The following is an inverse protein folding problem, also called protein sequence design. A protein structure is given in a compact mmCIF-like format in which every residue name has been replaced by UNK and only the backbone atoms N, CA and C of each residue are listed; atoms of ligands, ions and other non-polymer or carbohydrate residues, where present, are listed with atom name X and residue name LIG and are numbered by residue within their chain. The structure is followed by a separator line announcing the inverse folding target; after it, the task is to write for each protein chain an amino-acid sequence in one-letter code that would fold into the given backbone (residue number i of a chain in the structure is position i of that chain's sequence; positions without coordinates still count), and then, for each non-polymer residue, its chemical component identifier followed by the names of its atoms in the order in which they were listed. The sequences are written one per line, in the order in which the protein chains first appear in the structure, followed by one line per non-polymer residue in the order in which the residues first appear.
data_IF_095305613927
#
_entry.id   IF_095305613927
#
_cell.length_a   1.000
_cell.length_b   1.000
_cell.length_c   1.000
_cell.angle_alpha   90.00
_cell.angle_beta   90.00
_cell.angle_gamma   90.00
#
_symmetry.space_group_name_H-M   'P 1'
#
loop_
_entity.id
_entity.type
_entity.pdbx_description
1 polymer ?
#
# COMPACT_ATOMS: atom_id res chain seq x y z
N UNK A 1 22.21 -11.36 -5.48
CA UNK A 1 22.55 -12.12 -6.99
C UNK A 1 21.07 -12.09 -6.88
N UNK A 2 20.55 -11.77 -8.01
CA UNK A 2 18.79 -12.05 -8.54
C UNK A 2 18.08 -13.71 -8.37
N UNK A 3 19.29 -14.50 -8.33
CA UNK A 3 19.08 -15.69 -8.02
C UNK A 3 18.91 -16.21 -6.29
N UNK A 4 19.12 -15.59 -5.48
CA UNK A 4 18.89 -15.74 -4.47
C UNK A 4 17.58 -15.36 -3.74
N UNK A 5 17.29 -14.09 -4.34
CA UNK A 5 15.68 -13.27 -4.45
C UNK A 5 14.74 -13.96 -4.78
N UNK A 6 14.89 -14.61 -6.52
CA UNK A 6 13.56 -15.72 -6.31
C UNK A 6 13.59 -16.73 -5.91
N UNK A 7 14.53 -17.30 -5.05
CA UNK A 7 14.31 -18.62 -4.36
C UNK A 7 13.38 -17.72 -3.14
N UNK A 8 14.15 -17.28 -2.49
CA UNK A 8 13.11 -16.30 -1.26
C UNK A 8 11.81 -15.89 -1.69
N UNK A 9 11.73 -15.33 -2.86
CA UNK A 9 10.35 -14.97 -3.07
C UNK A 9 9.58 -16.53 -3.54
N UNK A 10 10.02 -17.37 -3.80
CA UNK A 10 9.08 -18.77 -3.97
C UNK A 10 8.45 -19.28 -2.57
N UNK A 11 9.15 -19.30 -1.67
CA UNK A 11 8.49 -19.57 -0.20
C UNK A 11 7.55 -18.83 0.26
N UNK A 12 7.85 -17.35 -0.09
CA UNK A 12 6.68 -16.31 0.27
C UNK A 12 5.30 -16.58 0.28
N UNK A 13 4.37 -16.69 1.41
CA UNK A 13 3.03 -16.39 1.68
C UNK A 13 1.95 -15.20 1.97
N UNK A 14 1.13 -14.84 2.08
CA UNK A 14 0.11 -13.96 2.08
C UNK A 14 0.67 -12.67 3.06
N UNK A 15 0.56 -13.56 3.90
CA UNK A 15 1.46 -13.52 5.50
C UNK A 15 2.89 -13.17 5.91
N UNK A 16 3.61 -13.80 4.69
CA UNK A 16 4.63 -13.77 5.08
C UNK A 16 5.91 -12.50 5.79
N UNK A 17 5.41 -11.11 4.82
CA UNK A 17 5.92 -10.45 5.62
C UNK A 17 5.47 -9.93 7.27
N UNK A 18 4.36 -9.90 7.55
CA UNK A 18 3.94 -9.86 9.07
C UNK A 18 4.45 -10.95 9.80
N UNK A 19 4.63 -12.30 9.48
CA UNK A 19 5.00 -12.72 10.01
C UNK A 19 6.87 -13.16 10.35
N UNK A 20 7.37 -11.93 9.89
CA UNK A 20 8.71 -11.48 9.35
C UNK A 20 9.02 -10.67 10.51
N UNK A 21 8.46 -9.12 10.28
CA UNK A 21 8.12 -8.30 11.69
C UNK A 21 7.83 -8.97 12.89
N UNK A 22 6.25 -9.49 12.99
CA UNK A 22 6.35 -10.27 14.66
C UNK A 22 7.78 -11.47 15.17
N UNK A 23 8.51 -11.93 14.37
CA UNK A 23 9.16 -13.04 14.69
C UNK A 23 10.56 -12.07 15.08
N UNK A 24 10.74 -11.07 14.63
CA UNK A 24 12.07 -10.46 14.64
C UNK A 24 11.64 -9.41 16.05
N UNK A 25 10.24 -8.87 16.15
CA UNK A 25 10.22 -7.80 17.67
C UNK A 25 9.78 -8.39 18.66
N UNK A 26 9.05 -9.97 18.08
CA UNK A 26 8.65 -10.22 19.97
C UNK A 26 9.37 -12.39 19.04
N UNK A 27 10.51 -12.18 19.45
CA UNK A 27 11.06 -13.89 19.00
C UNK A 27 10.29 -14.65 20.70
N UNK A 28 10.26 -13.92 21.21
CA UNK A 28 9.77 -15.19 22.99
C UNK A 28 8.44 -15.54 22.30
N UNK A 29 7.48 -15.16 21.54
CA UNK A 29 6.63 -15.64 21.32
C UNK A 29 6.69 -17.00 20.57
N UNK A 30 8.12 -17.32 19.81
CA UNK A 30 8.04 -18.68 18.72
C UNK A 30 8.59 -19.77 19.66
N UNK A 31 8.63 -20.99 19.36
CA UNK A 31 9.40 -22.15 19.59
C UNK A 31 10.77 -22.27 19.12
N UNK A 32 11.05 -23.23 19.18
CA UNK A 32 12.79 -23.42 18.38
C UNK A 32 12.36 -23.83 17.02
N UNK A 33 11.60 -24.86 16.84
CA UNK A 33 10.58 -24.83 15.54
C UNK A 33 10.26 -23.71 14.74
N UNK A 34 10.05 -22.86 15.25
CA UNK A 34 9.13 -21.95 14.77
C UNK A 34 8.20 -21.23 14.85
N UNK A 35 7.20 -22.13 15.43
CA UNK A 35 5.68 -21.98 15.47
C UNK A 35 5.46 -20.68 16.34
N UNK A 36 4.37 -20.21 16.66
CA UNK A 36 3.70 -19.09 17.47
C UNK A 36 3.05 -19.17 18.31
N UNK A 37 3.63 -19.00 19.73
CA UNK A 37 2.84 -19.18 20.86
C UNK A 37 2.07 -18.34 21.11
N UNK A 38 0.84 -18.26 20.53
CA UNK A 38 -0.76 -17.85 20.65
C UNK A 38 -0.69 -17.35 21.70
N UNK A 39 -1.16 -18.86 22.84
CA UNK A 39 -1.65 -18.62 24.10
C UNK A 39 -0.82 -17.38 24.95
N UNK A 40 0.68 -17.75 24.72
CA UNK A 40 1.31 -17.05 25.39
C UNK A 40 1.29 -15.05 24.84
N UNK A 41 0.93 -15.27 23.80
CA UNK A 41 1.22 -13.40 23.49
C UNK A 41 -0.44 -13.09 23.93
N UNK A 42 -1.55 -14.03 23.77
CA UNK A 42 -2.63 -13.72 24.19
C UNK A 42 -2.76 -13.08 25.69
N UNK A 43 -1.94 -13.90 26.60
CA UNK A 43 -1.80 -13.92 27.91
C UNK A 43 -1.25 -12.47 28.45
N UNK A 44 -0.27 -11.77 27.29
CA UNK A 44 0.88 -10.79 27.52
C UNK A 44 -0.22 -9.44 27.13
N UNK A 45 -1.33 -9.58 25.71
CA UNK A 45 -1.88 -8.70 25.84
C UNK A 45 -2.96 -8.05 27.00
N UNK A 46 -3.14 -9.50 27.44
CA UNK A 46 -4.10 -8.84 28.90
C UNK A 46 -3.60 -8.24 29.82
N UNK A 47 -1.90 -7.92 29.66
CA UNK A 47 -1.46 -7.72 30.92
C UNK A 47 -1.40 -6.14 31.02
N UNK A 48 -1.72 -5.21 29.62
CA UNK A 48 -1.61 -3.94 29.55
C UNK A 48 -3.40 -3.22 29.34
N UNK A 49 -4.44 -4.52 29.76
CA UNK A 49 -5.77 -4.09 29.69
C UNK A 49 -5.73 -3.67 28.05
N UNK A 50 -5.70 -4.15 27.26
CA UNK A 50 -5.88 -3.69 26.06
C UNK A 50 -7.14 -4.65 25.98
N UNK A 51 -8.73 -3.15 25.35
CA UNK A 51 -9.89 -3.67 24.76
C UNK A 51 -10.02 -4.95 23.94
N UNK A 52 -9.75 -5.78 23.76
CA UNK A 52 -9.99 -7.13 22.81
C UNK A 52 -11.32 -6.35 22.31
N UNK A 53 -11.49 -5.83 20.93
CA UNK A 53 -12.54 -5.53 20.57
C UNK A 53 -13.16 -6.82 19.59
N UNK A 54 -14.12 -6.68 19.55
CA UNK A 54 -14.67 -8.24 19.00
C UNK A 54 -15.47 -7.51 17.39
N UNK A 55 -15.79 -6.33 17.57
CA UNK A 55 -15.80 -5.41 16.75
C UNK A 55 -14.78 -4.82 15.16
N UNK A 56 -15.03 -6.45 14.44
CA UNK A 56 -14.08 -6.26 13.39
C UNK A 56 -14.47 -5.59 11.74
N UNK A 57 -14.44 -4.52 11.31
CA UNK A 57 -14.83 -4.38 10.09
C UNK A 57 -13.78 -4.53 9.01
N UNK A 58 -13.95 -5.98 7.94
CA UNK A 58 -12.76 -6.34 7.28
C UNK A 58 -13.72 -5.50 5.65
N UNK A 59 -12.79 -4.92 5.28
CA UNK A 59 -12.88 -4.97 3.33
C UNK A 59 -12.64 -5.23 3.00
N UNK A 60 -13.20 -6.47 2.41
CA UNK A 60 -12.87 -7.90 1.24
C UNK A 60 -13.26 -6.88 -0.55
N UNK A 61 -12.06 -7.73 -1.38
CA UNK A 61 -12.25 -7.19 -2.38
C UNK A 61 -11.63 -8.08 -3.12
N UNK A 62 -11.79 -8.87 -4.23
CA UNK A 62 -11.26 -9.52 -5.46
C UNK A 62 -9.97 -9.04 -5.67
N UNK A 63 -8.64 -9.79 -5.00
CA UNK A 63 -7.65 -9.56 -5.29
C UNK A 63 -6.86 -8.98 -4.05
N UNK A 64 -7.53 -9.07 -3.10
CA UNK A 64 -6.93 -8.55 -1.54
C UNK A 64 -5.61 -9.41 -0.93
N UNK A 65 -5.69 -10.87 -1.51
CA UNK A 65 -4.84 -11.95 -1.07
C UNK A 65 -3.23 -11.50 -1.57
N UNK A 66 -3.77 -11.03 -3.21
CA UNK A 66 -2.63 -11.56 -4.21
C UNK A 66 -2.25 -9.83 -3.80
N UNK A 67 -2.91 -8.63 -3.45
CA UNK A 67 -1.90 -7.79 -3.19
C UNK A 67 -1.15 -7.69 -2.42
N UNK A 68 -1.66 -8.23 -0.97
CA UNK A 68 -0.79 -8.24 0.17
C UNK A 68 0.48 -9.16 -0.23
N UNK A 69 0.81 -10.68 -0.97
CA UNK A 69 1.08 -11.11 -1.51
C UNK A 69 2.04 -10.44 -2.40
N UNK A 70 1.84 -9.67 -3.05
CA UNK A 70 2.44 -8.79 -4.29
C UNK A 70 3.48 -8.06 -3.20
N UNK A 71 2.99 -6.94 -1.81
CA UNK A 71 3.86 -6.05 -0.98
C UNK A 71 4.56 -7.44 -0.49
N UNK A 72 4.70 -8.44 -0.26
CA UNK A 72 5.63 -9.31 0.55
C UNK A 72 6.84 -9.91 0.06
N UNK A 73 6.76 -10.06 -1.83
CA UNK A 73 8.07 -10.59 -2.44
C UNK A 73 8.88 -9.13 -2.68
N UNK A 74 10.11 -9.39 -2.82
CA UNK A 74 11.34 -8.88 -3.25
C UNK A 74 11.30 -8.33 -4.63
N UNK A 75 11.86 -7.17 -4.48
CA UNK A 75 11.81 -7.08 -6.04
C UNK A 75 13.21 -7.77 -7.14
N UNK A 76 13.01 -8.50 -8.02
CA UNK A 76 13.70 -8.65 -8.80
C UNK A 76 15.09 -8.24 -10.13
N UNK A 77 14.32 -6.72 -10.02
CA UNK A 77 14.76 -5.57 -10.59
C UNK A 77 15.89 -4.96 -10.01
N UNK A 78 16.99 -4.66 -10.97
CA UNK A 78 18.07 -3.71 -10.11
C UNK A 78 18.08 -2.19 -10.70
N UNK A 79 18.36 -1.13 -9.72
CA UNK A 79 19.27 0.27 -9.81
C UNK A 79 20.29 0.00 -10.92
N UNK A 80 19.95 0.98 -12.08
CA UNK A 80 21.23 1.23 -13.45
C UNK A 80 21.25 2.96 -12.95
N UNK A 81 22.22 3.25 -12.58
CA UNK A 81 22.45 4.87 -12.78
C UNK A 81 22.51 5.37 -14.15
N UNK A 82 21.99 6.72 -14.39
CA UNK A 82 22.07 7.12 -15.59
C UNK A 82 23.27 8.35 -15.43
N UNK A 83 24.22 7.50 -15.57
CA UNK A 83 25.76 8.18 -15.54
C UNK A 83 25.76 9.73 -16.40
N UNK A 84 25.08 9.71 -17.52
CA UNK A 84 25.36 11.14 -18.08
C UNK A 84 24.40 12.06 -17.91
N UNK A 85 23.54 11.47 -17.42
CA UNK A 85 22.35 12.63 -16.60
C UNK A 85 23.04 13.28 -14.94
N UNK A 86 23.66 11.88 -14.26
CA UNK A 86 23.57 12.36 -12.97
C UNK A 86 24.92 12.94 -13.14
N UNK A 87 25.93 13.03 -14.19
CA UNK A 87 27.55 13.79 -13.99
C UNK A 87 27.60 14.93 -14.81
N UNK A 88 26.16 15.43 -15.00
CA UNK A 88 25.55 16.67 -15.48
C UNK A 88 25.91 17.69 -14.03
N UNK A 89 26.88 19.45 -14.69
CA UNK A 89 27.68 20.32 -13.18
C UNK A 89 25.97 20.78 -12.47
N UNK A 90 25.05 20.65 -12.99
CA UNK A 90 23.63 21.01 -12.09
C UNK A 90 23.01 19.45 -11.31
N UNK A 91 23.95 18.67 -11.61
CA UNK A 91 22.90 17.30 -11.07
C UNK A 91 23.95 16.53 -10.02
N UNK A 92 25.02 16.87 -10.29
CA UNK A 92 26.46 16.02 -9.94
C UNK A 92 26.15 15.66 -8.00
N UNK A 93 26.22 17.09 -7.99
CA UNK A 93 25.91 16.98 -6.05
C UNK A 93 24.38 17.38 -5.46
N UNK A 94 23.40 17.17 -6.41
CA UNK A 94 22.15 17.19 -5.78
C UNK A 94 21.79 15.61 -4.97
N UNK A 95 20.93 16.59 -3.86
CA UNK A 95 20.05 15.01 -2.84
C UNK A 95 19.09 15.05 -3.60
N UNK A 96 18.22 15.64 -4.88
CA UNK A 96 16.91 15.24 -4.93
C UNK A 96 17.16 13.64 -6.05
N UNK A 97 16.65 12.99 -6.11
CA UNK A 97 16.25 11.38 -7.00
C UNK A 97 15.77 11.49 -7.80
N UNK A 98 15.44 11.12 -9.01
CA UNK A 98 14.43 10.52 -9.59
C UNK A 98 14.75 9.05 -10.47
N UNK A 99 13.65 8.74 -10.16
CA UNK A 99 13.61 6.75 -10.33
C UNK A 99 12.89 6.76 -11.69
N UNK A 100 13.32 6.01 -12.60
CA UNK A 100 12.45 5.83 -13.93
C UNK A 100 11.85 4.25 -13.74
N UNK A 101 10.68 3.48 -13.41
CA UNK A 101 10.32 2.18 -13.53
C UNK A 101 8.88 2.16 -13.07
N UNK A 102 8.44 0.88 -12.76
CA UNK A 102 7.31 0.43 -12.25
C UNK A 102 7.31 0.87 -10.57
N UNK A 103 6.45 2.39 -10.04
CA UNK A 103 6.98 2.55 -8.86
C UNK A 103 6.46 1.49 -7.58
N UNK A 104 5.62 0.08 -7.68
CA UNK A 104 6.04 -1.35 -6.84
C UNK A 104 7.75 -1.19 -6.52
N UNK A 105 8.17 -1.37 -7.85
CA UNK A 105 9.79 -1.91 -7.63
C UNK A 105 10.19 -0.99 -7.15
N UNK A 106 10.35 0.06 -7.44
CA UNK A 106 11.13 1.30 -7.03
C UNK A 106 10.80 1.26 -5.48
N UNK A 107 9.46 1.27 -4.87
CA UNK A 107 9.24 1.24 -3.06
C UNK A 107 9.69 0.22 -3.11
N UNK A 108 10.23 -0.91 -3.02
CA UNK A 108 10.71 -1.91 -2.84
C UNK A 108 12.31 -1.99 -2.88
N UNK A 109 13.28 -0.87 -3.90
CA UNK A 109 14.15 -0.66 -3.37
C UNK A 109 14.63 -0.18 -2.38
N UNK A 110 14.03 1.29 -2.37
CA UNK A 110 14.03 2.42 -1.61
C UNK A 110 14.11 1.61 0.10
N UNK A 111 13.23 0.40 0.44
CA UNK A 111 12.66 0.08 1.97
C UNK A 111 13.89 -0.30 1.98
N UNK A 112 15.20 -0.69 0.99
CA UNK A 112 16.44 -1.33 1.73
C UNK A 112 17.14 -0.29 2.33
N UNK A 113 17.05 0.77 1.92
CA UNK A 113 17.75 2.15 2.94
C UNK A 113 17.37 3.00 3.22
N UNK A 114 15.69 3.22 3.60
CA UNK A 114 14.95 4.49 3.29
C UNK A 114 13.44 4.49 4.09
N UNK A 115 13.68 3.22 4.86
CA UNK A 115 12.54 2.43 5.55
C UNK A 115 12.43 2.91 7.01
N UNK A 116 11.66 3.84 7.37
CA UNK A 116 11.41 4.41 8.31
C UNK A 116 11.74 6.23 7.96
N UNK A 117 11.72 6.28 7.18
CA UNK A 117 12.90 7.72 7.01
C UNK A 117 12.14 8.74 5.89
N UNK A 118 10.98 8.69 5.58
CA UNK A 118 10.34 9.57 4.62
C UNK A 118 9.17 10.49 5.41
N UNK A 119 9.23 11.85 5.55
CA UNK A 119 8.92 12.37 6.60
C UNK A 119 7.51 13.00 5.97
N UNK A 120 7.04 12.83 4.25
CA UNK A 120 6.32 13.28 3.83
C UNK A 120 6.25 12.62 2.38
N UNK A 121 5.04 12.07 1.75
CA UNK A 121 4.94 11.47 0.61
C UNK A 121 3.33 11.86 0.36
N UNK A 122 3.77 12.55 -1.25
CA UNK A 122 2.46 12.93 -2.01
C UNK A 122 2.35 12.18 -2.98
N UNK A 123 1.08 11.57 -3.41
CA UNK A 123 0.56 10.71 -4.59
C UNK A 123 -0.66 11.23 -5.57
N UNK A 124 -0.73 11.05 -6.70
CA UNK A 124 -2.14 11.30 -7.52
C UNK A 124 -2.05 10.05 -8.13
N UNK A 125 -2.89 9.00 -7.72
CA UNK A 125 -2.85 8.23 -7.86
C UNK A 125 -3.99 8.58 -9.82
N UNK A 126 -4.03 7.30 -10.33
CA UNK A 126 -5.20 7.49 -11.29
C UNK A 126 -6.32 7.72 -10.48
N UNK A 127 -7.51 8.36 -11.33
CA UNK A 127 -8.90 8.50 -10.81
C UNK A 127 -9.98 7.40 -10.65
N UNK A 128 -9.69 6.10 -11.82
CA UNK A 128 -10.50 5.33 -12.66
C UNK A 128 -11.84 5.65 -12.90
N UNK A 129 -11.82 7.04 -13.56
CA UNK A 129 -13.12 7.69 -14.00
C UNK A 129 -13.39 7.00 -15.75
N UNK A 130 -12.39 5.93 -15.88
CA UNK A 130 -12.88 5.31 -17.44
C UNK A 130 -12.68 6.65 -18.66
N UNK A 131 -12.05 7.60 -18.11
CA UNK A 131 -11.75 8.03 -19.06
C UNK A 131 -10.19 9.14 -19.30
N UNK A 132 -9.59 8.16 -17.68
CA UNK A 132 -8.44 8.37 -17.45
C UNK A 132 -7.05 7.31 -18.05
N UNK A 133 -7.73 6.44 -18.52
CA UNK A 133 -7.17 4.99 -19.22
C UNK A 133 -6.69 3.81 -18.20
N UNK A 134 -7.12 4.36 -17.10
CA UNK A 134 -6.85 3.23 -15.75
C UNK A 134 -7.27 2.25 -16.36
N UNK A 135 -6.25 0.89 -16.38
CA UNK A 135 -6.06 -0.43 -16.59
C UNK A 135 -5.29 -1.15 -16.00
N UNK A 136 -6.07 -2.13 -15.15
CA UNK A 136 -5.09 -2.85 -14.43
C UNK A 136 -3.76 -4.04 -14.87
N UNK A 137 -2.42 -2.55 -14.67
CA UNK A 137 -1.45 -3.37 -15.27
C UNK A 137 -0.44 -4.73 -15.43
N UNK A 138 -1.21 -5.44 -14.41
CA UNK A 138 -0.34 -6.61 -14.29
C UNK A 138 -0.58 -7.86 -15.58
N UNK A 139 0.61 -8.21 -15.61
CA UNK A 139 0.61 -9.37 -16.96
C UNK A 139 0.52 -10.48 -16.45
N UNK A 140 0.27 -11.04 -15.20
CA UNK A 140 0.40 -12.56 -14.03
C UNK A 140 1.28 -13.62 -15.15
N UNK A 141 2.13 -13.75 -14.36
CA UNK A 141 3.33 -14.94 -14.25
C UNK A 141 2.69 -16.21 -14.06
N UNK A 142 1.39 -16.46 -13.73
CA UNK A 142 1.03 -17.42 -12.86
C UNK A 142 -0.65 -17.99 -13.68
N UNK A 143 -0.21 -19.54 -13.41
CA UNK A 143 -1.17 -20.24 -13.66
C UNK A 143 -2.52 -20.26 -12.58
N UNK A 144 -3.35 -20.82 -12.79
CA UNK A 144 -5.08 -20.21 -11.58
C UNK A 144 -4.43 -21.11 -10.39
N UNK A 145 -3.84 -22.71 -10.58
CA UNK A 145 -3.64 -23.80 -10.25
C UNK A 145 -2.29 -23.41 -8.75
N UNK A 146 -1.33 -22.51 -9.91
CA UNK A 146 -0.34 -21.95 -9.28
C UNK A 146 -0.51 -20.48 -8.10
N UNK A 147 -1.60 -19.92 -8.51
CA UNK A 147 -1.94 -18.55 -8.09
C UNK A 147 -2.42 -19.23 -6.55
N UNK A 148 -3.63 -20.37 -6.90
CA UNK A 148 -4.52 -20.81 -5.90
C UNK A 148 -3.47 -21.57 -4.70
N UNK A 149 -2.52 -22.00 -5.33
CA UNK A 149 -1.55 -22.98 -4.23
C UNK A 149 -1.07 -21.80 -3.19
N UNK A 150 -0.11 -20.87 -3.82
CA UNK A 150 0.13 -19.70 -3.72
C UNK A 150 -0.03 -18.83 -2.66
N UNK A 151 -1.38 -18.46 -3.07
CA UNK A 151 -2.27 -17.14 -2.05
C UNK A 151 -3.25 -17.97 -1.39
N UNK A 152 -3.30 -19.40 -1.05
CA UNK A 152 -4.38 -20.26 -0.51
C UNK A 152 -5.71 -19.65 -0.70
N UNK A 153 -5.84 -19.92 -1.94
CA UNK A 153 -7.56 -19.29 -2.21
C UNK A 153 -7.79 -20.59 -3.32
N UNK A 154 -9.57 -20.76 -4.02
CA UNK A 154 -9.75 -21.58 -4.86
C UNK A 154 -9.14 -21.51 -6.10
N UNK A 155 -9.15 -22.43 -7.20
CA UNK A 155 -8.96 -21.65 -8.16
C UNK A 155 -9.98 -21.09 -9.01
N UNK A 156 -11.47 -21.09 -8.75
CA UNK A 156 -11.91 -20.13 -9.18
C UNK A 156 -12.18 -18.88 -8.56
N UNK A 157 -11.20 -18.35 -7.26
CA UNK A 157 -10.95 -17.44 -6.96
C UNK A 157 -9.91 -16.42 -7.75
N UNK A 158 -9.02 -17.92 -7.61
CA UNK A 158 -7.59 -17.73 -9.01
C UNK A 158 -8.04 -16.63 -10.42
N UNK A 159 -8.73 -17.80 -10.85
CA UNK A 159 -9.34 -17.27 -12.14
C UNK A 159 -9.90 -16.04 -11.77
N UNK A 160 -10.56 -15.84 -10.74
CA UNK A 160 -11.57 -14.83 -11.14
C UNK A 160 -10.21 -12.99 -10.91
N UNK A 161 -9.23 -13.61 -10.01
CA UNK A 161 -8.24 -12.74 -9.87
C UNK A 161 -7.38 -12.51 -11.03
N UNK A 162 -7.03 -13.62 -11.81
CA UNK A 162 -6.17 -13.35 -13.34
C UNK A 162 -6.99 -12.16 -14.36
N UNK A 163 -8.23 -12.50 -14.26
CA UNK A 163 -8.92 -12.00 -15.55
C UNK A 163 -9.25 -10.35 -14.41
N UNK A 164 -9.00 -9.86 -13.72
CA UNK A 164 -8.42 -8.36 -13.35
C UNK A 164 -7.59 -7.90 -14.43
N UNK A 165 -6.98 -8.59 -15.37
CA UNK A 165 -5.85 -7.81 -15.67
C UNK A 165 -6.96 -7.14 -17.09
N UNK A 166 -6.34 -6.02 -17.36
CA UNK A 166 -7.12 -5.24 -18.26
C UNK A 166 -8.16 -4.43 -17.88
N UNK A 167 -8.40 -4.60 -16.80
CA UNK A 167 -10.42 -4.22 -16.13
C UNK A 167 -9.37 -2.48 -15.20
N UNK A 168 -11.11 -2.09 -15.26
CA UNK A 168 -10.55 -0.81 -14.69
C UNK A 168 -11.89 -1.03 -13.55
N UNK A 169 -11.69 -2.04 -13.15
CA UNK A 169 -13.03 -2.12 -12.14
C UNK A 169 -12.41 -1.98 -10.66
N UNK A 170 -13.31 -1.41 -9.56
CA UNK A 170 -12.49 -0.89 -8.45
C UNK A 170 -12.20 -2.13 -7.52
N UNK A 171 -11.99 -3.65 -7.73
CA UNK A 171 -11.27 -4.35 -7.46
C UNK A 171 -9.86 -4.49 -8.39
N UNK A 172 -9.82 -3.96 -9.33
CA UNK A 172 -8.44 -3.95 -9.94
C UNK A 172 -8.24 -2.72 -9.77
N UNK A 173 -8.52 -1.56 -9.44
CA UNK A 173 -7.65 -0.82 -8.99
C UNK A 173 -7.36 -0.96 -7.46
N UNK A 174 -8.05 -1.20 -6.88
CA UNK A 174 -7.54 -1.58 -5.06
C UNK A 174 -6.43 -2.53 -5.30
N UNK A 175 -6.70 -3.97 -5.93
CA UNK A 175 -5.03 -4.26 -6.36
C UNK A 175 -4.43 -3.84 -6.56
N UNK A 176 -4.57 -2.84 -7.30
CA UNK A 176 -2.97 -1.82 -7.97
C UNK A 176 -2.64 -1.22 -6.96
N UNK A 177 -3.41 -0.24 -5.86
CA UNK A 177 -3.27 0.84 -4.84
C UNK A 177 -2.86 0.17 -3.75
N UNK A 178 -3.46 -1.34 -3.35
CA UNK A 178 -2.72 -1.73 -2.14
C UNK A 178 -0.96 -1.82 -1.59
N UNK A 179 -0.82 -3.04 -2.30
CA UNK A 179 0.67 -2.74 -2.15
C UNK A 179 1.48 -1.44 -2.22
N UNK A 180 1.39 -0.96 -3.23
CA UNK A 180 1.91 0.23 -3.41
C UNK A 180 1.65 1.47 -1.87
N UNK A 181 0.41 1.47 -1.16
CA UNK A 181 0.20 1.99 -0.13
C UNK A 181 0.76 1.19 1.34
N UNK A 182 0.78 -0.17 1.10
CA UNK A 182 1.59 -0.87 2.27
C UNK A 182 3.39 -0.47 2.33
N UNK A 183 4.09 -0.38 0.87
CA UNK A 183 5.34 -0.15 0.99
C UNK A 183 5.75 1.31 1.17
N UNK A 184 4.68 2.36 0.99
CA UNK A 184 4.49 3.54 0.81
C UNK A 184 4.78 4.01 2.81
N UNK A 185 3.57 3.25 3.34
CA UNK A 185 3.48 3.31 5.02
C UNK A 185 4.81 3.02 5.85
N UNK A 186 5.54 1.52 4.61
CA UNK A 186 6.98 1.26 5.74
C UNK A 186 7.75 1.98 5.51
N UNK A 187 7.95 3.18 4.18
CA UNK A 187 9.04 4.18 4.49
C UNK A 187 8.87 5.65 4.87
N UNK A 188 7.23 5.73 5.37
CA UNK A 188 7.22 6.94 6.43
C UNK A 188 8.16 6.75 7.78
N UNK A 189 8.50 7.96 8.38
CA UNK A 189 8.78 8.29 9.44
C UNK A 189 7.68 8.03 10.33
N UNK A 190 7.77 7.80 11.76
CA UNK A 190 7.05 7.85 13.47
C UNK A 190 6.21 9.08 12.23
N UNK A 191 6.70 10.38 12.91
CA UNK A 191 5.78 11.64 12.65
C UNK A 191 5.42 11.53 11.14
N UNK A 192 5.78 10.52 10.53
CA UNK A 192 5.72 11.30 8.61
C UNK A 192 4.02 11.33 8.63
N UNK A 193 3.90 11.36 7.09
CA UNK A 193 2.38 11.68 7.16
C UNK A 193 2.27 11.45 5.36
N UNK A 194 1.77 11.23 5.16
CA UNK A 194 0.79 10.53 3.13
C UNK A 194 -0.36 11.45 2.82
N UNK A 195 -0.07 12.02 1.66
CA UNK A 195 -1.12 13.02 1.32
C UNK A 195 -1.85 12.22 -0.18
N UNK A 196 -2.75 11.84 -0.53
CA UNK A 196 -3.31 11.32 -1.34
C UNK A 196 -4.56 11.94 -2.37
N UNK A 197 -4.31 13.07 -3.07
CA UNK A 197 -5.25 13.01 -4.10
C UNK A 197 -6.29 11.87 -4.49
N UNK A 198 -8.19 11.98 -4.59
CA UNK A 198 -8.90 11.39 -5.37
C UNK A 198 -10.14 11.95 -5.36
N UNK A 199 -10.78 11.48 -6.63
CA UNK A 199 -11.97 12.38 -7.20
C UNK A 199 -13.00 11.20 -6.27
N UNK A 200 -13.96 11.34 -6.66
CA UNK A 200 -15.80 10.79 -6.17
C UNK A 200 -15.70 9.40 -6.61
N UNK A 201 -15.08 9.20 -8.12
CA UNK A 201 -14.39 7.65 -8.06
C UNK A 201 -14.24 6.41 -7.32
N UNK A 202 -13.36 6.72 -6.62
CA UNK A 202 -12.61 5.97 -5.53
C UNK A 202 -12.36 6.53 -4.30
N UNK A 203 -12.54 7.48 -3.83
CA UNK A 203 -12.64 8.47 -2.41
C UNK A 203 -13.23 7.42 -1.66
N UNK A 204 -14.18 6.72 -1.40
CA UNK A 204 -14.71 5.70 -0.50
C UNK A 204 -13.55 4.58 -0.24
N UNK A 205 -13.34 3.83 -1.66
CA UNK A 205 -12.36 2.44 -1.72
C UNK A 205 -11.37 2.58 -0.83
N UNK A 206 -10.56 4.11 -1.26
CA UNK A 206 -9.56 4.70 -0.63
C UNK A 206 -8.88 4.73 0.85
N UNK A 207 -10.19 5.68 0.70
CA UNK A 207 -10.47 5.55 2.36
C UNK A 207 -10.60 4.39 3.47
N UNK A 208 -11.19 3.51 3.29
CA UNK A 208 -11.03 2.17 3.70
C UNK A 208 -9.80 1.10 3.00
N UNK A 209 -9.46 1.37 2.40
CA UNK A 209 -7.67 1.05 2.44
C UNK A 209 -6.83 1.65 3.14
N UNK A 210 -6.82 3.01 3.09
CA UNK A 210 -6.06 3.25 3.70
C UNK A 210 -6.01 3.21 5.38
N UNK A 211 -7.61 3.13 5.94
CA UNK A 211 -8.10 2.74 6.88
C UNK A 211 -7.49 1.25 7.76
N UNK A 212 -7.81 0.40 6.93
CA UNK A 212 -6.99 -0.88 7.06
C UNK A 212 -5.21 -0.76 7.08
N UNK A 213 -4.55 -0.17 6.26
CA UNK A 213 -3.40 0.07 6.52
C UNK A 213 -2.14 0.82 7.20
N UNK A 214 -3.00 2.38 7.32
CA UNK A 214 -2.34 2.80 8.18
C UNK A 214 -2.91 3.28 9.55
N UNK A 215 -4.45 1.92 9.89
CA UNK A 215 -5.19 2.30 11.15
C UNK A 215 -6.22 3.90 10.57
N UNK A 216 -7.88 3.33 11.35
CA UNK A 216 -8.57 4.69 11.54
C UNK A 216 -8.16 5.55 12.29
N UNK A 217 -7.63 5.55 13.47
CA UNK A 217 -7.28 6.36 14.39
C UNK A 217 -5.90 7.68 13.54
N UNK A 218 -5.57 6.95 12.48
CA UNK A 218 -4.32 7.42 12.13
C UNK A 218 -5.18 8.61 11.02
N UNK A 219 -6.20 8.33 10.30
CA UNK A 219 -6.37 9.66 9.36
C UNK A 219 -6.64 10.89 10.17
N UNK A 220 -6.17 12.30 9.92
CA UNK A 220 -5.85 13.20 10.31
C UNK A 220 -7.14 14.22 9.65
N UNK A 221 -7.71 14.19 8.20
CA UNK A 221 -8.28 14.98 7.83
C UNK A 221 -8.42 15.12 6.19
N UNK A 222 -9.59 15.18 5.91
CA UNK A 222 -9.65 15.63 4.10
C UNK A 222 -9.40 16.72 3.71
N UNK A 223 -8.72 17.55 2.89
CA UNK A 223 -8.65 19.10 2.72
C UNK A 223 -9.49 18.89 0.83
N UNK A 224 -10.16 20.01 0.97
CA UNK A 224 -11.02 19.87 -0.32
C UNK A 224 -10.32 20.45 -1.02
N UNK A 225 -10.30 20.63 -2.62
CA UNK A 225 -9.61 21.21 -3.43
C UNK A 225 -10.77 21.55 -4.74
N UNK A 226 -10.85 23.20 -4.88
CA UNK A 226 -11.81 22.97 -5.49
C UNK A 226 -11.27 23.11 -7.29
N UNK A 227 -11.41 22.10 -7.87
CA UNK A 227 -10.66 21.96 -9.24
C UNK A 227 -11.45 23.12 -10.15
N UNK A 228 -12.38 23.32 -9.90
CA UNK A 228 -13.39 24.31 -11.08
C UNK A 228 -14.17 25.03 -11.06
N UNK A 229 -13.75 26.83 -11.24
CA UNK A 229 -14.50 27.98 -10.58
C UNK A 229 -15.86 28.43 -11.25
N UNK A 230 -16.46 27.42 -12.52
CA UNK A 230 -16.97 28.30 -13.32
C UNK A 230 -18.34 26.63 -13.43
N UNK A 231 -19.25 26.94 -13.35
CA UNK A 231 -20.67 26.12 -13.70
C UNK A 231 -20.55 25.49 -15.09
N UNK A 232 -20.16 25.11 -15.55
CA UNK A 232 -20.85 24.49 -16.91
C UNK A 232 -21.87 24.54 -17.45
N UNK A 233 -22.48 25.67 -18.49
CA UNK A 233 -23.86 25.65 -18.67
C UNK A 233 -24.24 25.13 -19.88
N UNK A 234 -23.71 23.85 -19.76
CA UNK A 234 -24.28 22.54 -21.22
C UNK A 234 -25.25 22.01 -21.03
N UNK A 235 -26.29 21.63 -22.60
CA UNK A 235 -27.23 21.15 -22.44
C UNK A 235 -27.20 20.04 -21.68
N UNK A 236 -26.12 19.56 -21.55
CA UNK A 236 -25.77 17.76 -21.00
C UNK A 236 -25.72 17.90 -19.12
N UNK A 237 -25.76 19.46 -18.51
CA UNK A 237 -25.71 19.99 -17.44
C UNK A 237 -26.71 20.37 -16.84
N UNK A 238 -27.79 20.21 -17.22
CA UNK A 238 -29.07 21.29 -17.03
C UNK A 238 -29.55 20.37 -16.02
N UNK A 239 -28.89 19.15 -15.88
CA UNK A 239 -29.78 17.81 -15.14
C UNK A 239 -29.00 16.84 -14.04
N UNK A 240 -27.69 17.43 -13.88
CA UNK A 240 -26.53 17.13 -13.32
C UNK A 240 -26.19 17.89 -12.39
N UNK A 241 -25.72 17.09 -11.05
CA UNK A 241 -24.97 17.73 -10.22
C UNK A 241 -23.69 18.19 -10.86
N UNK A 242 -22.93 18.82 -10.68
CA UNK A 242 -21.32 19.12 -11.40
C UNK A 242 -20.48 19.41 -10.19
N UNK A 243 -19.72 18.18 -10.49
CA UNK A 243 -18.71 17.66 -9.16
C UNK A 243 -17.18 18.96 -9.58
N UNK A 244 -17.08 19.76 -8.39
CA UNK A 244 -16.25 20.62 -8.75
C UNK A 244 -15.07 20.73 -7.77
N UNK A 245 -15.04 19.49 -7.07
CA UNK A 245 -14.39 19.40 -6.06
C UNK A 245 -14.00 17.72 -5.73
N UNK A 246 -12.01 18.10 -5.60
CA UNK A 246 -11.66 16.87 -5.37
C UNK A 246 -11.07 17.31 -4.09
N UNK A 247 -11.00 15.73 -3.37
CA UNK A 247 -10.01 15.81 -1.77
C UNK A 247 -8.96 15.09 -2.15
N UNK A 248 -8.37 15.42 -0.86
CA UNK A 248 -6.57 14.89 -0.76
C UNK A 248 -6.83 14.74 0.82
N UNK A 249 -6.43 13.01 1.03
CA UNK A 249 -6.97 12.46 2.39
C UNK A 249 -5.53 12.38 2.69
N UNK A 250 -5.26 12.79 4.16
CA UNK A 250 -4.35 12.91 4.83
C UNK A 250 -4.34 12.26 6.17
N UNK A 251 -3.54 10.78 6.14
CA UNK A 251 -3.02 9.70 7.12
C UNK A 251 -1.56 10.33 7.35
N UNK A 252 -1.52 9.99 8.83
CA UNK A 252 0.28 9.79 9.33
C UNK A 252 0.29 8.43 9.93
N UNK A 253 1.31 8.41 9.88
CA UNK A 253 2.10 7.24 10.63
C UNK A 253 1.77 6.46 11.96
N UNK A 254 1.94 7.25 13.00
CA UNK A 254 1.73 7.26 14.46
C UNK A 254 0.66 7.94 14.95
N UNK A 255 -0.47 7.68 15.77
CA UNK A 255 -1.24 8.61 16.71
C UNK A 255 -0.59 8.72 18.02
N UNK A 256 0.25 7.72 18.36
CA UNK A 256 1.08 7.49 19.55
C UNK A 256 1.49 8.93 20.28
N UNK A 257 0.27 9.06 21.02
CA UNK A 257 0.66 10.28 22.19
C UNK A 257 1.99 10.28 23.18
N UNK A 258 2.51 8.60 23.19
CA UNK A 258 2.93 8.12 24.17
C UNK A 258 4.49 8.95 24.29
N UNK A 259 4.90 9.59 22.90
CA UNK A 259 6.24 9.93 23.17
C UNK A 259 6.19 11.92 23.90
N UNK A 260 5.44 12.00 23.68
CA UNK A 260 5.28 13.44 24.55
C UNK A 260 4.95 13.50 26.24
N UNK A 261 4.40 12.24 26.70
CA UNK A 261 4.49 12.26 27.91
C UNK A 261 5.92 11.51 28.63
N UNK A 262 6.74 11.53 28.44
CA UNK A 262 7.96 11.20 28.91
C UNK A 262 8.76 12.01 28.91
N UNK A 263 8.80 13.37 28.75
CA UNK A 263 9.27 14.64 28.55
C UNK A 263 8.56 15.81 29.76
N UNK A 264 7.93 15.52 30.41
CA UNK A 264 7.60 16.19 31.79
C UNK A 264 8.10 15.70 32.73
#
# INVERSE_FOLDING_TARGET
MIGNKTKENNDKKVNSREMEKLRREFPQFFTKEGDFKLDSFQDFLKEEEVDLSKEGYELKFLGKSYAKYLSSLETETYLSPDTENNQREENKDSENLYIVGDNIDALKHLLGSYCGKIKCIYIDPPYNTGSDGFVYPDSFKFTKDELARTIGITEEEAGRILDLSGKSTHSAWMTFMYPRLVLARDLLSDDGVIFISVDYNEQANLRLICDEIYGEENFVGEIYWESKTKSQNTKTSFNKLQPKVEKIFLYKMNCNNYCDKMLL
#
